data_IF_831645303235
#
_entry.id   IF_831645303235
#
_cell.length_a   1.000
_cell.length_b   1.000
_cell.length_c   1.000
_cell.angle_alpha   90.00
_cell.angle_beta   90.00
_cell.angle_gamma   90.00
#
_symmetry.space_group_name_H-M   'P 1'
#
loop_
_entity.id
_entity.type
_entity.pdbx_description
1 polymer ?
#
# COMPACT_ATOMS: atom_id res chain seq x y z
N UNK A 1 5.63 -6.89 -4.23
CA UNK A 1 6.30 -5.07 -5.05
C UNK A 1 6.23 -4.27 -4.41
N UNK A 2 7.40 -3.28 -4.17
CA UNK A 2 7.38 -2.09 -3.57
C UNK A 2 6.59 -0.61 -4.35
N UNK A 3 6.02 0.00 -3.27
CA UNK A 3 5.44 1.79 -3.64
C UNK A 3 6.10 2.18 -2.98
N UNK A 4 6.61 3.56 -2.94
CA UNK A 4 6.98 4.49 -2.33
C UNK A 4 6.33 5.61 -2.62
N UNK A 5 5.61 6.46 -1.71
CA UNK A 5 4.96 7.59 -1.69
C UNK A 5 5.86 8.95 -1.34
N UNK A 6 5.83 10.16 -1.37
CA UNK A 6 6.01 11.36 -0.93
C UNK A 6 6.10 11.21 0.37
N UNK A 7 5.04 11.22 1.43
CA UNK A 7 5.21 10.80 2.41
C UNK A 7 6.25 9.81 3.07
N UNK A 8 6.56 9.37 2.24
CA UNK A 8 8.18 7.77 3.08
C UNK A 8 7.65 6.64 2.86
N UNK A 9 6.16 6.23 2.88
CA UNK A 9 5.42 5.25 2.83
C UNK A 9 5.86 3.88 1.68
N UNK A 10 5.60 3.13 2.79
CA UNK A 10 5.87 1.79 1.42
C UNK A 10 4.91 0.64 1.96
N UNK A 11 4.52 0.26 0.49
CA UNK A 11 3.28 -0.54 0.44
C UNK A 11 3.41 -1.97 0.11
N UNK A 12 4.00 -3.22 0.46
CA UNK A 12 4.00 -4.01 0.02
C UNK A 12 2.29 -5.21 -0.29
N UNK A 13 1.70 -5.79 -0.87
CA UNK A 13 1.05 -7.02 -1.28
C UNK A 13 1.45 -7.96 -1.36
N UNK A 14 0.71 -9.06 -0.75
CA UNK A 14 0.85 -10.58 -0.85
C UNK A 14 -0.64 -11.27 -0.44
N UNK A 15 -1.02 -11.99 -1.25
CA UNK A 15 -2.57 -12.39 -1.05
C UNK A 15 -3.54 -11.48 -0.38
N UNK A 16 -4.12 -11.96 0.26
CA UNK A 16 -5.32 -11.22 0.51
C UNK A 16 -4.52 -9.94 1.79
N UNK A 17 -3.33 -9.88 1.96
CA UNK A 17 -3.08 -8.97 2.61
C UNK A 17 -1.79 -7.64 2.36
N UNK A 18 -1.48 -6.72 2.94
CA UNK A 18 -1.04 -5.62 2.52
C UNK A 18 0.26 -5.21 4.20
N UNK A 19 0.88 -4.78 3.81
CA UNK A 19 1.60 -4.08 4.79
C UNK A 19 2.30 -2.49 4.54
N UNK A 20 2.52 -1.70 5.50
CA UNK A 20 2.55 -0.41 5.38
C UNK A 20 4.20 -0.19 5.72
N UNK A 21 4.75 0.43 5.27
CA UNK A 21 5.91 0.84 6.39
C UNK A 21 6.70 2.31 6.26
N UNK A 22 7.20 2.72 6.60
CA UNK A 22 7.39 4.48 7.78
C UNK A 22 8.68 4.23 7.23
N UNK A 23 10.21 4.85 6.73
CA UNK A 23 11.47 4.78 6.66
C UNK A 23 11.78 3.41 7.01
N UNK A 24 11.28 2.38 6.10
CA UNK A 24 11.89 1.20 6.42
C UNK A 24 10.96 0.29 8.12
N UNK A 25 10.59 0.86 9.14
CA UNK A 25 10.08 0.70 9.96
C UNK A 25 8.62 0.32 9.79
N UNK A 26 7.88 -1.34 10.01
CA UNK A 26 6.80 -1.70 9.83
C UNK A 26 5.66 -0.92 10.97
N UNK A 27 4.43 0.15 10.11
CA UNK A 27 3.67 0.38 10.95
C UNK A 27 2.80 -0.81 11.63
N UNK A 28 2.21 -0.22 13.24
CA UNK A 28 2.04 -0.66 14.38
C UNK A 28 0.19 -1.36 13.29
N UNK A 29 -0.16 -2.76 13.77
CA UNK A 29 -1.34 -3.13 13.52
C UNK A 29 -1.38 -3.48 11.55
N UNK A 30 -0.07 -3.59 11.25
CA UNK A 30 -0.11 -4.55 10.01
C UNK A 30 0.53 -6.29 9.96
N UNK A 31 0.60 -6.71 9.00
CA UNK A 31 -0.33 -6.28 7.92
C UNK A 31 -1.41 -6.60 8.33
N UNK A 32 -2.68 -6.01 7.32
CA UNK A 32 -4.11 -5.63 7.18
C UNK A 32 -4.79 -6.59 6.18
N UNK A 33 -5.79 -6.70 6.01
CA UNK A 33 -6.59 -7.18 5.06
C UNK A 33 -6.27 -5.82 3.69
N UNK A 34 -6.44 -6.77 2.57
CA UNK A 34 -6.42 -5.54 1.13
C UNK A 34 -7.88 -4.68 1.14
N UNK A 35 -9.02 -4.91 1.71
CA UNK A 35 -10.11 -4.73 1.51
C UNK A 35 -10.26 -3.63 2.54
N UNK A 36 -9.64 -3.75 3.99
CA UNK A 36 -10.04 -2.72 4.93
C UNK A 36 -9.13 -1.37 4.36
N UNK A 37 -8.18 -1.31 3.45
CA UNK A 37 -6.92 -0.37 3.18
C UNK A 37 -7.37 0.35 1.51
N UNK A 38 -7.81 -0.93 0.84
CA UNK A 38 -7.82 -0.48 -0.61
C UNK A 38 -8.98 -1.03 -0.96
N UNK A 39 -10.43 -0.12 -0.84
CA UNK A 39 -11.81 -0.81 -0.94
C UNK A 39 -11.85 -1.50 -2.81
N UNK A 40 -12.51 -2.37 -3.05
CA UNK A 40 -12.47 -2.89 -4.28
C UNK A 40 -11.19 -3.23 -5.29
N UNK A 41 -10.76 -3.15 -4.51
CA UNK A 41 -8.69 -4.48 -4.69
C UNK A 41 -9.32 -5.72 -4.52
N UNK A 42 -8.67 -6.58 -5.35
CA UNK A 42 -8.68 -7.87 -5.29
C UNK A 42 -7.47 -8.67 -4.36
N UNK A 43 -7.61 -9.33 -3.96
CA UNK A 43 -6.74 -10.19 -3.16
C UNK A 43 -5.09 -10.82 -4.07
N UNK A 44 -5.51 -10.97 -5.33
CA UNK A 44 -4.43 -11.51 -6.34
C UNK A 44 -3.71 -10.21 -7.35
N UNK A 45 -2.74 -8.97 -6.05
CA UNK A 45 -2.79 -8.29 -6.89
C UNK A 45 -1.43 -8.63 -7.53
N UNK A 46 -1.18 -8.23 -8.74
CA UNK A 46 0.27 -8.72 -9.96
C UNK A 46 0.76 -7.02 -9.91
N UNK A 47 0.29 -6.50 -9.77
CA UNK A 47 0.85 -4.86 -10.00
C UNK A 47 0.60 -4.01 -9.20
N UNK A 48 1.31 -2.55 -9.18
CA UNK A 48 0.95 -1.62 -7.85
C UNK A 48 2.07 -0.45 -8.19
N UNK A 49 1.24 0.74 -8.85
CA UNK A 49 1.82 1.47 -8.68
C UNK A 49 1.77 3.10 -7.91
N UNK A 50 2.11 3.57 -7.78
CA UNK A 50 2.29 5.20 -6.62
C UNK A 50 1.82 6.17 -7.91
N UNK A 51 0.60 6.81 -8.11
CA UNK A 51 0.74 7.85 -8.60
C UNK A 51 0.99 9.43 -8.19
N UNK A 52 2.41 10.12 -8.59
CA UNK A 52 2.38 11.10 -7.78
C UNK A 52 0.77 12.04 -7.37
N UNK A 53 -0.35 12.11 -6.82
CA UNK A 53 -1.19 13.09 -6.76
C UNK A 53 -1.09 14.57 -7.35
N UNK A 54 -1.70 14.15 -8.60
CA UNK A 54 -1.68 16.07 -8.86
C UNK A 54 -2.94 16.48 -8.72
N UNK A 55 -2.65 17.60 -7.69
CA UNK A 55 -3.61 18.17 -6.96
C UNK A 55 -4.99 18.44 -7.78
N UNK A 56 -5.87 17.47 -7.58
CA UNK A 56 -7.11 17.54 -8.66
C UNK A 56 -7.94 18.81 -7.50
N UNK A 57 -7.58 20.17 -8.57
CA UNK A 57 -8.60 21.45 -7.93
C UNK A 57 -10.06 21.12 -8.11
#
# INVERSE_FOLDING_TARGET
>A
FTRINCQGKTYLFKGNQYWRFEDGVLDPDFPRNISEGFKGIPDDVDAALALPAHSYS
#
